data_IF_966276266691
#
_entry.id   IF_966276266691
#
_cell.length_a   1.000
_cell.length_b   1.000
_cell.length_c   1.000
_cell.angle_alpha   90.00
_cell.angle_beta   90.00
_cell.angle_gamma   90.00
#
_symmetry.space_group_name_H-M   'P 1'
#
loop_
_entity.id
_entity.type
_entity.pdbx_description
1 polymer ?
#
# COMPACT_ATOMS: atom_id res chain seq x y z
N UNK A 1 -0.27 -41.01 -5.08
CA UNK A 1 -0.69 -41.42 -6.63
C UNK A 1 -1.36 -40.20 -7.60
N UNK A 2 -1.03 -40.42 -8.88
CA UNK A 2 -1.66 -39.44 -9.72
C UNK A 2 -3.17 -40.38 -10.28
N UNK A 3 -3.94 -38.77 -10.54
CA UNK A 3 -5.49 -39.71 -11.60
C UNK A 3 -5.28 -38.62 -12.52
N UNK A 4 -5.37 -38.44 -13.82
CA UNK A 4 -5.34 -37.91 -15.31
C UNK A 4 -4.22 -35.89 -14.87
N UNK A 5 -2.86 -37.05 -14.25
CA UNK A 5 -1.90 -36.28 -14.28
C UNK A 5 -2.01 -35.50 -12.53
N UNK A 6 -3.03 -35.30 -12.01
CA UNK A 6 -3.29 -34.56 -11.08
C UNK A 6 -2.63 -35.21 -9.54
N UNK A 7 -1.92 -34.77 -8.69
CA UNK A 7 -1.36 -35.31 -7.53
C UNK A 7 -2.81 -36.10 -6.33
N UNK A 8 -2.96 -37.10 -6.03
CA UNK A 8 -3.42 -37.93 -5.45
C UNK A 8 -2.75 -37.98 -4.06
N UNK A 9 -3.02 -37.21 -2.82
CA UNK A 9 -2.60 -37.36 -2.09
C UNK A 9 -2.80 -38.80 -0.63
N UNK A 10 -3.73 -38.96 -0.83
CA UNK A 10 -4.31 -40.45 -0.04
C UNK A 10 -5.27 -41.59 -0.67
N UNK A 11 -5.36 -42.64 -0.18
CA UNK A 11 -5.94 -43.79 -1.10
C UNK A 11 -7.37 -43.89 -0.32
N UNK A 12 -8.91 -43.53 -0.98
CA UNK A 12 -9.59 -44.14 -0.78
C UNK A 12 -10.19 -45.29 -0.91
N UNK A 13 -10.95 -45.78 -0.15
CA UNK A 13 -11.86 -46.97 -1.27
C UNK A 13 -12.48 -47.03 -2.47
N UNK A 14 -12.89 -45.60 -2.31
CA UNK A 14 -13.87 -45.40 -3.71
C UNK A 14 -12.70 -44.86 -4.87
N UNK A 15 -11.80 -44.45 -4.69
CA UNK A 15 -10.48 -43.93 -5.23
C UNK A 15 -9.81 -45.88 -6.04
N UNK A 16 -9.73 -46.46 -5.29
CA UNK A 16 -9.02 -47.89 -5.10
C UNK A 16 -10.51 -48.69 -6.17
N UNK A 17 -11.38 -48.67 -6.75
CA UNK A 17 -12.52 -49.06 -6.73
C UNK A 17 -12.83 -48.17 -8.61
N UNK A 18 -12.30 -46.83 -8.49
CA UNK A 18 -12.71 -46.33 -9.57
C UNK A 18 -10.64 -46.70 -10.33
N UNK A 19 -9.46 -46.80 -10.06
CA UNK A 19 -8.47 -47.50 -10.32
C UNK A 19 -8.76 -48.94 -10.66
N UNK A 20 -9.49 -49.84 -10.38
CA UNK A 20 -9.24 -50.53 -10.84
C UNK A 20 -10.09 -50.87 -12.26
N UNK A 21 -11.63 -50.00 -12.16
CA UNK A 21 -12.18 -49.83 -13.68
C UNK A 21 -11.44 -48.94 -14.63
N UNK A 22 -11.16 -48.22 -14.43
CA UNK A 22 -10.10 -46.68 -15.31
C UNK A 22 -8.41 -47.43 -14.93
N UNK A 23 -7.68 -48.19 -15.11
CA UNK A 23 -5.98 -48.18 -14.97
C UNK A 23 -5.24 -47.06 -15.64
N UNK A 24 -6.02 -47.19 -17.03
CA UNK A 24 -4.87 -46.06 -17.64
C UNK A 24 -5.16 -44.50 -17.22
N UNK A 25 -5.88 -44.31 -16.21
CA UNK A 25 -6.02 -42.69 -16.12
C UNK A 25 -5.10 -42.82 -14.61
N UNK A 26 -4.71 -43.92 -13.91
CA UNK A 26 -3.94 -43.39 -13.07
C UNK A 26 -2.27 -44.20 -13.20
N UNK A 27 -1.36 -43.17 -12.30
CA UNK A 27 -0.04 -43.21 -12.38
C UNK A 27 0.72 -43.35 -11.46
N UNK A 28 1.47 -44.53 -10.38
CA UNK A 28 1.97 -44.90 -9.81
C UNK A 28 3.51 -44.33 -10.01
N UNK A 29 3.97 -42.78 -9.56
CA UNK A 29 5.66 -42.60 -10.04
C UNK A 29 6.43 -42.96 -8.51
N UNK A 30 7.26 -43.71 -8.46
CA UNK A 30 8.25 -44.01 -7.61
C UNK A 30 9.45 -43.45 -7.87
N UNK A 31 9.78 -42.77 -6.51
CA UNK A 31 11.22 -42.01 -6.81
C UNK A 31 12.50 -42.78 -5.99
N UNK A 32 13.69 -42.83 -6.66
CA UNK A 32 14.97 -42.95 -6.16
C UNK A 32 15.62 -41.96 -5.42
N UNK A 33 15.43 -41.98 -3.91
CA UNK A 33 16.14 -40.78 -3.01
C UNK A 33 17.47 -41.17 -3.08
N UNK A 34 18.32 -40.16 -4.13
CA UNK A 34 19.32 -40.26 -3.72
C UNK A 34 19.83 -39.46 -2.90
N UNK A 35 21.12 -39.27 -2.29
CA UNK A 35 21.61 -38.34 -1.58
C UNK A 35 21.45 -36.96 -1.21
N UNK A 36 21.58 -36.42 -2.49
CA UNK A 36 21.13 -35.38 -2.31
C UNK A 36 19.49 -34.68 -1.97
N UNK A 37 18.83 -35.68 -2.62
CA UNK A 37 17.54 -35.08 -2.40
C UNK A 37 17.22 -35.02 -1.02
N UNK A 38 17.75 -36.50 -0.05
CA UNK A 38 17.55 -36.38 1.34
C UNK A 38 17.80 -34.99 2.28
N UNK A 39 19.16 -34.41 1.53
CA UNK A 39 19.77 -33.15 2.11
C UNK A 39 19.19 -31.97 2.04
N UNK A 40 18.48 -32.04 0.31
CA UNK A 40 17.52 -30.58 0.06
C UNK A 40 16.14 -30.66 1.08
N UNK A 41 16.11 -31.61 0.85
CA UNK A 41 14.58 -32.13 1.73
C UNK A 41 15.06 -31.77 3.22
N UNK A 42 15.77 -32.51 4.10
CA UNK A 42 16.16 -31.91 5.47
C UNK A 42 16.62 -30.22 5.71
N UNK A 43 17.21 -29.76 4.61
CA UNK A 43 17.46 -28.41 4.58
C UNK A 43 16.37 -27.26 4.25
N UNK A 44 15.44 -27.94 3.31
CA UNK A 44 13.92 -27.06 3.79
C UNK A 44 13.10 -27.45 4.72
N UNK A 45 13.20 -28.74 5.72
CA UNK A 45 12.75 -28.51 6.94
C UNK A 45 13.29 -28.07 7.83
N UNK A 46 14.78 -27.72 8.16
CA UNK A 46 15.21 -26.52 8.53
C UNK A 46 14.87 -25.13 8.76
N UNK A 47 14.70 -25.02 7.36
CA UNK A 47 14.29 -23.58 6.76
C UNK A 47 12.92 -23.14 6.92
N UNK A 48 11.65 -23.93 7.62
CA UNK A 48 10.28 -24.40 8.27
C UNK A 48 10.66 -24.57 9.28
N UNK A 49 11.21 -24.83 10.28
CA UNK A 49 11.82 -25.13 11.63
C UNK A 49 10.70 -26.47 12.16
N UNK A 50 11.43 -26.87 10.92
CA UNK A 50 10.40 -28.61 11.17
C UNK A 50 11.71 -29.44 11.87
N UNK A 51 11.36 -30.96 12.07
CA UNK A 51 12.83 -31.80 12.58
C UNK A 51 13.38 -32.28 11.56
N UNK A 52 14.53 -32.66 11.04
CA UNK A 52 15.71 -33.40 10.47
C UNK A 52 14.96 -34.44 10.75
N UNK A 53 14.75 -35.42 9.50
CA UNK A 53 14.63 -36.83 9.46
C UNK A 53 15.60 -37.67 8.88
N UNK A 54 15.81 -38.66 9.39
CA UNK A 54 17.32 -40.21 8.85
C UNK A 54 16.38 -40.82 7.72
N UNK A 55 14.81 -41.09 7.35
CA UNK A 55 14.66 -41.08 5.96
C UNK A 55 13.49 -40.37 5.44
N UNK A 56 12.99 -40.30 4.16
CA UNK A 56 12.33 -39.81 3.06
C UNK A 56 10.71 -40.38 2.95
N UNK A 57 9.81 -40.22 3.40
CA UNK A 57 8.89 -40.93 2.63
C UNK A 57 7.84 -39.37 1.92
N UNK A 58 6.75 -40.41 0.83
CA UNK A 58 5.86 -39.48 0.39
C UNK A 58 5.16 -38.55 1.14
N UNK A 59 4.56 -39.09 2.70
CA UNK A 59 4.19 -38.52 3.63
C UNK A 59 4.51 -37.46 4.16
N UNK A 60 5.69 -37.67 4.81
CA UNK A 60 6.75 -36.62 5.13
C UNK A 60 7.25 -35.35 4.41
N UNK A 61 7.22 -36.06 3.29
CA UNK A 61 7.29 -35.05 1.99
C UNK A 61 6.22 -33.78 1.44
N UNK A 62 5.00 -34.01 1.65
CA UNK A 62 3.33 -33.62 1.73
C UNK A 62 3.87 -32.93 2.62
N UNK A 63 4.06 -33.24 3.83
CA UNK A 63 3.98 -32.24 4.88
C UNK A 63 5.31 -31.61 5.31
N UNK A 64 6.12 -31.39 4.69
CA UNK A 64 7.17 -30.44 4.51
C UNK A 64 6.69 -29.36 3.30
N UNK A 65 6.08 -29.85 2.15
CA UNK A 65 6.04 -29.11 1.57
C UNK A 65 4.56 -28.14 1.70
N UNK A 66 3.59 -28.93 2.00
CA UNK A 66 2.44 -27.71 2.69
C UNK A 66 2.35 -26.50 3.25
N UNK A 67 3.76 -26.24 4.28
CA UNK A 67 3.74 -24.78 5.32
C UNK A 67 3.80 -23.85 3.46
N UNK A 68 4.80 -24.00 2.64
CA UNK A 68 5.55 -23.30 1.38
C UNK A 68 3.73 -22.74 0.66
N UNK A 69 3.06 -24.16 0.40
CA UNK A 69 1.89 -23.39 -0.15
C UNK A 69 0.83 -22.70 0.63
N UNK A 70 0.83 -23.08 2.06
CA UNK A 70 0.31 -22.84 2.55
C UNK A 70 0.14 -20.83 2.85
N UNK A 71 1.77 -20.76 3.26
CA UNK A 71 2.07 -19.63 3.48
C UNK A 71 1.78 -18.49 2.37
N UNK A 72 1.76 -18.93 1.02
CA UNK A 72 1.89 -17.92 -0.37
C UNK A 72 0.34 -18.21 -0.35
N UNK A 73 -0.30 -18.71 -0.08
CA UNK A 73 -1.96 -18.26 0.25
C UNK A 73 -2.32 -17.31 0.83
N UNK A 74 -1.76 -17.43 1.98
CA UNK A 74 -2.33 -16.19 3.43
C UNK A 74 -1.16 -15.08 2.87
N UNK A 75 -0.87 -14.99 2.11
CA UNK A 75 0.35 -13.61 1.60
C UNK A 75 -0.66 -13.06 1.02
N UNK A 76 -0.47 -11.47 2.03
CA UNK A 76 -1.43 -10.06 1.37
C UNK A 76 -1.80 -9.90 0.08
N UNK A 77 -2.38 -9.40 -0.55
CA UNK A 77 -2.88 -9.37 -2.17
C UNK A 77 -1.06 -8.63 -2.30
N UNK A 78 -0.87 -7.07 -2.02
CA UNK A 78 0.15 -6.74 -2.25
C UNK A 78 1.39 -7.37 -2.36
N UNK A 79 1.54 -7.99 -1.35
CA UNK A 79 2.76 -9.17 -1.49
C UNK A 79 2.95 -10.11 -3.09
N UNK A 80 1.82 -10.95 -2.85
CA UNK A 80 1.11 -11.40 -4.37
C UNK A 80 1.80 -10.77 -5.55
N UNK A 81 1.76 -9.43 -5.32
CA UNK A 81 1.76 -8.19 -6.55
C UNK A 81 3.02 -7.67 -7.15
N UNK A 82 3.61 -7.34 -5.53
CA UNK A 82 4.77 -5.99 -6.06
C UNK A 82 5.89 -6.77 -7.05
N UNK A 83 6.81 -6.08 -6.88
CA UNK A 83 8.02 -5.84 -7.96
C UNK A 83 9.00 -5.47 -6.90
N UNK A 84 8.73 -4.85 -6.09
CA UNK A 84 9.94 -4.43 -5.25
C UNK A 84 10.31 -5.32 -4.20
N UNK A 85 10.81 -6.34 -4.68
CA UNK A 85 11.35 -7.57 -4.33
C UNK A 85 12.49 -8.00 -5.55
N UNK A 86 13.71 -8.82 -4.46
CA UNK A 86 14.59 -9.11 -5.30
C UNK A 86 14.73 -9.95 -6.70
N UNK A 87 15.64 -10.40 -7.33
CA UNK A 87 15.36 -10.87 -8.60
C UNK A 87 15.09 -12.40 -8.26
N UNK A 88 15.46 -12.86 -6.98
CA UNK A 88 15.83 -14.34 -6.62
C UNK A 88 14.48 -14.22 -5.87
N UNK A 89 13.92 -13.28 -5.19
CA UNK A 89 12.57 -13.38 -4.57
C UNK A 89 11.03 -13.57 -5.49
N UNK A 90 11.50 -12.54 -7.13
CA UNK A 90 9.92 -13.14 -7.81
C UNK A 90 10.57 -14.25 -8.35
N UNK A 91 11.44 -14.73 -8.73
CA UNK A 91 11.75 -15.72 -9.29
C UNK A 91 11.42 -16.94 -8.11
N UNK A 92 11.48 -16.91 -7.34
CA UNK A 92 11.10 -17.87 -6.31
C UNK A 92 9.56 -17.82 -5.93
N UNK A 93 9.20 -16.52 -5.82
CA UNK A 93 7.58 -15.94 -5.56
C UNK A 93 6.75 -16.74 -6.60
N UNK A 94 7.42 -16.49 -8.28
CA UNK A 94 6.77 -17.26 -9.51
C UNK A 94 6.40 -18.75 -9.60
N UNK A 95 7.47 -19.27 -9.05
CA UNK A 95 7.70 -20.44 -8.65
C UNK A 95 6.81 -21.36 -7.67
N UNK A 96 6.60 -20.65 -6.77
CA UNK A 96 5.61 -21.14 -5.88
C UNK A 96 4.15 -20.73 -6.22
N UNK A 97 3.49 -19.80 -6.83
CA UNK A 97 2.70 -19.42 -7.70
C UNK A 97 2.07 -20.22 -8.71
N UNK A 98 3.49 -20.92 -9.50
CA UNK A 98 2.82 -21.88 -10.36
C UNK A 98 2.52 -23.22 -9.91
N UNK A 99 3.19 -23.34 -8.51
CA UNK A 99 3.32 -24.76 -8.20
C UNK A 99 2.53 -26.29 -8.48
N UNK A 100 2.12 -26.92 -9.39
CA UNK A 100 1.46 -27.43 -9.33
C UNK A 100 1.79 -29.41 -9.22
N UNK A 101 3.31 -29.69 -9.31
CA UNK A 101 3.53 -30.89 -8.54
C UNK A 101 4.25 -30.27 -7.48
N UNK A 102 4.24 -30.43 -6.32
CA UNK A 102 4.94 -30.34 -4.99
C UNK A 102 6.21 -30.59 -5.33
N UNK A 103 6.66 -31.76 -5.62
CA UNK A 103 7.52 -32.63 -5.91
C UNK A 103 8.95 -31.85 -6.71
N UNK A 104 8.01 -31.63 -8.40
CA UNK A 104 9.00 -30.89 -9.10
C UNK A 104 9.23 -29.86 -8.81
N UNK A 105 8.13 -28.80 -7.86
CA UNK A 105 8.76 -27.38 -7.33
C UNK A 105 9.64 -27.50 -6.50
N UNK A 106 9.50 -28.65 -5.34
CA UNK A 106 10.98 -28.52 -4.39
C UNK A 106 12.35 -28.72 -5.21
N UNK A 107 12.33 -29.61 -5.81
CA UNK A 107 13.37 -30.63 -6.24
C UNK A 107 14.02 -29.70 -7.62
N UNK A 108 13.05 -29.40 -8.43
CA UNK A 108 13.44 -28.75 -10.01
C UNK A 108 13.21 -27.06 -9.74
N UNK A 109 11.77 -27.04 -9.32
CA UNK A 109 11.54 -25.30 -9.66
C UNK A 109 12.22 -24.47 -9.18
N UNK A 110 12.87 -24.49 -7.64
CA UNK A 110 13.28 -23.27 -6.69
C UNK A 110 14.33 -23.35 -7.18
N UNK A 111 15.65 -24.23 -7.21
CA UNK A 111 17.01 -24.56 -8.06
C UNK A 111 16.56 -23.74 -9.02
N UNK A 112 16.09 -24.02 -9.87
CA UNK A 112 15.93 -23.41 -11.16
C UNK A 112 15.49 -21.61 -11.12
N UNK A 113 14.82 -21.67 -10.08
CA UNK A 113 14.36 -20.23 -10.05
C UNK A 113 15.50 -19.10 -9.84
N UNK A 114 16.08 -20.09 -9.36
CA UNK A 114 17.71 -19.39 -8.38
C UNK A 114 19.01 -19.36 -9.17
N UNK A 115 18.75 -20.19 -10.51
CA UNK A 115 19.33 -20.27 -11.26
C UNK A 115 21.02 -21.62 -11.48
N UNK A 116 20.51 -22.50 -10.21
CA UNK A 116 20.51 -23.75 -10.07
C UNK A 116 20.37 -24.65 -10.88
N UNK A 117 21.29 -26.22 -10.70
CA UNK A 117 20.58 -26.94 -11.48
C UNK A 117 20.57 -28.35 -10.54
N UNK A 118 19.83 -29.33 -10.47
CA UNK A 118 19.98 -30.44 -9.19
C UNK A 118 21.64 -30.73 -9.46
N UNK A 119 21.89 -31.04 -10.50
CA UNK A 119 22.99 -31.50 -11.00
C UNK A 119 24.00 -30.56 -10.05
N UNK A 120 24.35 -29.08 -10.28
CA UNK A 120 24.81 -27.98 -9.90
C UNK A 120 25.24 -28.21 -8.16
N UNK A 121 23.82 -28.65 -7.67
CA UNK A 121 23.66 -28.74 -6.51
C UNK A 121 24.08 -29.74 -5.40
N UNK A 122 24.81 -30.76 -6.66
CA UNK A 122 26.01 -31.51 -6.38
C UNK A 122 27.52 -31.78 -6.55
N UNK A 123 27.88 -30.44 -6.69
CA UNK A 123 29.28 -30.33 -6.95
C UNK A 123 30.26 -30.20 -5.85
N UNK A 124 29.14 -29.17 -4.82
CA UNK A 124 30.04 -28.93 -3.70
C UNK A 124 29.12 -28.25 -2.52
N UNK A 125 29.49 -28.69 -1.42
CA UNK A 125 28.69 -28.45 -0.16
C UNK A 125 28.67 -26.74 0.12
N UNK A 126 29.65 -26.37 -0.44
CA UNK A 126 29.47 -24.42 -0.74
C UNK A 126 28.38 -23.90 -1.89
N UNK A 127 28.43 -24.74 -2.77
CA UNK A 127 26.78 -24.19 -3.46
C UNK A 127 25.60 -24.80 -2.76
N UNK A 128 25.94 -25.45 -2.25
CA UNK A 128 24.52 -26.45 -2.01
C UNK A 128 23.99 -25.12 -0.81
N UNK A 129 24.86 -24.76 -0.02
CA UNK A 129 24.72 -23.56 1.55
C UNK A 129 24.59 -22.58 0.95
N UNK A 130 25.10 -21.48 -0.18
CA UNK A 130 24.41 -21.01 -1.01
C UNK A 130 23.42 -20.77 -1.56
N UNK A 131 23.03 -21.74 -2.29
CA UNK A 131 21.55 -21.99 -2.90
C UNK A 131 20.25 -21.85 -1.89
N UNK A 132 20.63 -22.83 -0.65
CA UNK A 132 19.86 -22.95 0.64
C UNK A 132 19.81 -21.28 1.31
N UNK A 133 21.05 -20.55 1.70
CA UNK A 133 20.84 -18.90 2.03
C UNK A 133 20.14 -17.74 1.50
N UNK A 134 20.00 -18.24 -0.25
CA UNK A 134 20.10 -17.23 -1.23
C UNK A 134 18.05 -17.66 -1.14
N UNK A 135 17.65 -18.92 -0.99
CA UNK A 135 16.48 -19.11 -1.29
C UNK A 135 15.58 -18.69 0.36
N UNK A 136 16.72 -19.06 1.63
CA UNK A 136 16.25 -18.27 2.59
C UNK A 136 15.66 -17.02 2.68
N UNK A 137 16.60 -15.88 1.82
CA UNK A 137 16.51 -14.92 2.28
C UNK A 137 15.49 -14.04 1.44
N UNK A 138 15.01 -14.86 -0.11
CA UNK A 138 13.94 -15.04 -0.99
C UNK A 138 13.08 -15.30 0.20
N UNK A 139 12.34 -16.32 0.24
CA UNK A 139 11.46 -16.03 1.00
C UNK A 139 10.85 -15.29 2.35
N UNK A 140 12.10 -15.23 3.55
CA UNK A 140 11.99 -13.99 4.51
C UNK A 140 11.41 -12.55 3.40
N UNK A 141 12.17 -12.39 2.43
CA UNK A 141 11.94 -11.22 1.79
C UNK A 141 10.38 -11.06 1.41
N UNK A 142 9.78 -12.40 0.66
CA UNK A 142 8.55 -12.65 0.48
C UNK A 142 7.56 -12.22 1.67
N UNK A 143 7.54 -12.82 2.75
CA UNK A 143 6.86 -13.15 4.01
C UNK A 143 7.15 -11.59 4.89
N UNK A 144 8.18 -10.63 4.63
CA UNK A 144 8.33 -9.54 5.31
C UNK A 144 8.12 -8.21 4.07
N UNK A 145 7.72 -8.57 2.84
CA UNK A 145 7.65 -7.09 2.49
C UNK A 145 5.88 -6.22 2.28
N UNK A 146 5.07 -6.91 2.63
CA UNK A 146 4.35 -6.11 3.43
C UNK A 146 4.20 -5.24 4.17
N UNK A 147 5.04 -5.74 5.28
CA UNK A 147 5.75 -5.11 6.51
C UNK A 147 6.77 -3.70 6.23
N UNK A 148 7.32 -3.96 5.16
CA UNK A 148 8.64 -3.21 4.76
C UNK A 148 7.56 -2.16 4.00
N UNK A 149 6.65 -2.24 3.20
CA UNK A 149 5.87 -1.57 2.44
C UNK A 149 5.05 -0.41 3.67
N UNK A 150 4.85 -0.87 4.42
CA UNK A 150 4.06 -0.05 6.38
C UNK A 150 4.87 1.00 6.65
N UNK A 151 6.23 -0.09 6.99
CA UNK A 151 7.91 0.83 7.20
C UNK A 151 7.72 1.68 6.13
N UNK A 152 7.83 1.76 5.12
CA UNK A 152 8.43 3.10 4.02
C UNK A 152 6.83 3.87 4.36
N UNK A 153 5.89 3.78 4.35
CA UNK A 153 4.97 4.74 4.52
C UNK A 153 5.06 5.28 5.87
N UNK A 154 5.51 4.71 6.91
CA UNK A 154 5.78 5.24 7.92
C UNK A 154 6.83 6.26 8.26
N UNK A 155 8.03 5.72 7.81
CA UNK A 155 9.09 6.43 7.43
C UNK A 155 9.01 7.97 6.51
N UNK A 156 8.01 8.14 5.57
CA UNK A 156 8.01 8.85 4.66
C UNK A 156 6.85 10.23 5.37
N UNK A 157 5.98 9.47 6.81
CA UNK A 157 5.30 10.11 7.33
C UNK A 157 6.21 11.03 8.83
N UNK A 158 7.25 10.42 8.98
CA UNK A 158 8.08 10.44 9.71
C UNK A 158 8.86 11.78 9.49
N UNK A 159 9.45 11.51 8.03
CA UNK A 159 10.50 12.65 7.29
C UNK A 159 9.80 13.78 7.06
N UNK A 160 8.56 13.89 6.16
CA UNK A 160 7.68 14.49 5.78
C UNK A 160 7.20 16.18 6.59
N UNK A 161 6.46 14.98 8.07
CA UNK A 161 5.70 15.98 8.70
C UNK A 161 6.23 16.29 10.15
N UNK A 162 7.44 15.09 10.58
CA UNK A 162 7.68 15.03 12.24
C UNK A 162 9.21 15.66 11.91
N UNK A 163 9.91 14.88 11.38
CA UNK A 163 11.31 16.08 10.85
C UNK A 163 12.26 14.88 12.37
N UNK A 164 11.48 13.88 12.89
CA UNK A 164 12.77 13.09 13.89
C UNK A 164 12.43 11.88 13.33
N UNK A 165 13.19 10.63 14.02
CA UNK A 165 13.25 9.34 14.03
C UNK A 165 12.52 9.02 15.14
N UNK A 166 10.99 8.93 15.59
CA UNK A 166 10.64 8.54 16.68
C UNK A 166 9.86 7.46 17.03
N UNK A 167 9.39 6.62 17.53
CA UNK A 167 8.70 5.13 17.40
C UNK A 167 6.99 6.41 17.73
N UNK A 168 6.33 5.17 17.14
CA UNK A 168 4.78 5.25 16.87
C UNK A 168 4.18 5.55 18.01
N UNK A 169 4.00 5.34 19.32
CA UNK A 169 3.41 5.70 20.33
C UNK A 169 3.94 7.74 20.86
N UNK A 170 4.53 7.90 19.89
CA UNK A 170 5.40 9.57 19.99
C UNK A 170 4.91 10.46 19.09
N UNK A 171 5.26 9.80 17.79
CA UNK A 171 4.80 10.72 16.91
C UNK A 171 3.04 10.70 16.36
N UNK A 172 2.82 9.61 16.80
CA UNK A 172 1.04 10.09 16.20
C UNK A 172 0.43 10.64 17.37
N UNK A 173 0.97 11.00 18.68
CA UNK A 173 -0.27 12.43 19.13
C UNK A 173 0.92 13.68 18.94
N UNK A 174 1.88 13.56 17.80
CA UNK A 174 2.39 15.23 17.57
C UNK A 174 1.33 15.46 16.16
N UNK A 175 1.29 14.35 15.36
CA UNK A 175 0.20 14.53 14.41
C UNK A 175 -1.17 15.28 14.97
N UNK A 176 -1.78 14.42 15.46
CA UNK A 176 -3.16 14.72 16.81
C UNK A 176 -2.91 15.65 17.06
N UNK A 177 -1.95 16.59 17.51
CA UNK A 177 -1.92 17.54 18.45
C UNK A 177 -1.60 18.74 17.29
N UNK A 178 -0.94 18.57 16.57
CA UNK A 178 -1.47 19.58 14.62
C UNK A 178 -2.38 19.72 14.70
N UNK A 179 -3.67 18.99 14.91
CA UNK A 179 -4.88 19.10 14.04
C UNK A 179 -5.55 19.30 15.48
N UNK A 180 -5.53 19.57 16.52
CA UNK A 180 -6.57 19.61 17.81
C UNK A 180 -7.15 20.87 17.66
N UNK A 181 -6.82 22.47 16.95
CA UNK A 181 -7.13 23.18 17.23
C UNK A 181 -8.31 23.52 15.55
N UNK A 182 -8.31 22.64 14.98
CA UNK A 182 -9.08 22.34 13.36
C UNK A 182 -10.43 22.48 14.07
N UNK A 183 -11.03 23.51 13.14
CA UNK A 183 -12.43 24.04 13.24
C UNK A 183 -12.88 22.37 11.98
N UNK A 184 -13.53 21.48 12.88
CA UNK A 184 -14.06 20.47 12.28
C UNK A 184 -15.57 20.21 11.30
N UNK A 185 -16.60 21.31 11.85
CA UNK A 185 -17.23 21.79 10.81
C UNK A 185 -17.09 22.00 9.76
N UNK A 186 -16.37 23.15 9.44
CA UNK A 186 -15.80 24.01 7.87
C UNK A 186 -15.25 22.45 7.40
N UNK A 187 -15.07 21.50 7.75
CA UNK A 187 -14.52 20.57 6.74
C UNK A 187 -15.16 19.61 6.00
N UNK A 188 -14.38 19.84 4.84
CA UNK A 188 -15.29 18.40 3.88
C UNK A 188 -15.13 17.01 4.44
N UNK A 189 -15.78 16.16 3.80
CA UNK A 189 -16.32 14.63 3.61
C UNK A 189 -15.07 13.65 3.86
N UNK A 190 -14.49 14.34 2.61
CA UNK A 190 -13.01 13.18 2.98
C UNK A 190 -12.21 13.61 3.71
N UNK A 191 -11.76 15.08 4.29
CA UNK A 191 -10.93 15.93 5.85
C UNK A 191 -11.27 15.06 6.78
N UNK A 192 -12.98 15.27 6.87
CA UNK A 192 -13.59 14.75 8.23
C UNK A 192 -13.21 13.38 8.56
N UNK A 193 -13.29 12.28 7.36
CA UNK A 193 -12.89 10.78 7.46
C UNK A 193 -11.16 10.75 8.04
N UNK A 194 -10.17 11.75 6.91
CA UNK A 194 -8.87 11.99 7.38
C UNK A 194 -8.55 11.38 8.86
N UNK A 195 -9.43 12.97 9.44
CA UNK A 195 -9.21 13.61 10.69
C UNK A 195 -9.67 12.50 11.94
N UNK A 196 -10.89 11.57 11.89
CA UNK A 196 -11.18 10.74 12.45
C UNK A 196 -10.54 9.25 12.45
N UNK A 197 -9.87 8.82 11.30
CA UNK A 197 -8.97 7.96 11.51
C UNK A 197 -7.44 8.41 12.45
N UNK A 198 -7.15 9.66 11.78
CA UNK A 198 -5.70 10.44 13.14
C UNK A 198 -6.17 10.11 14.50
N UNK A 199 -7.33 10.76 14.87
CA UNK A 199 -7.83 10.62 16.03
C UNK A 199 -8.40 8.83 16.83
N UNK A 200 -8.06 7.99 15.70
CA UNK A 200 -8.86 7.39 16.55
C UNK A 200 -7.84 6.26 17.57
N UNK A 201 -8.78 5.67 18.29
CA UNK A 201 -7.70 4.97 19.67
C UNK A 201 -6.88 3.91 19.49
N UNK A 202 -6.51 3.37 17.69
CA UNK A 202 -6.05 2.34 17.38
C UNK A 202 -4.39 2.70 17.64
N UNK A 203 -3.85 1.55 18.73
CA UNK A 203 -2.95 1.37 19.64
C UNK A 203 -1.87 0.70 18.43
N UNK A 204 -2.34 -0.09 17.77
CA UNK A 204 -1.44 -0.79 16.91
C UNK A 204 -1.22 0.00 15.28
N UNK A 205 0.09 0.05 15.79
CA UNK A 205 0.79 0.71 14.23
C UNK A 205 0.44 0.36 13.51
N UNK A 206 0.69 -0.66 12.84
CA UNK A 206 -0.01 -1.63 11.48
C UNK A 206 -1.45 -1.20 11.20
N UNK A 207 -2.33 -1.71 11.98
CA UNK A 207 -3.89 -0.94 12.20
C UNK A 207 -4.27 0.17 11.90
N UNK A 208 -3.21 1.32 12.38
CA UNK A 208 -3.45 2.65 12.31
C UNK A 208 -3.19 3.13 10.78
N UNK A 209 -1.40 3.04 10.63
CA UNK A 209 -1.10 3.32 9.41
C UNK A 209 -2.29 2.72 7.96
N UNK A 210 -2.71 1.38 8.25
CA UNK A 210 -3.74 0.79 7.24
C UNK A 210 -4.96 1.88 7.11
N UNK A 211 -5.69 2.02 8.27
CA UNK A 211 -6.42 3.08 8.57
C UNK A 211 -6.65 4.75 7.92
N UNK A 212 -5.42 4.86 8.31
CA UNK A 212 -4.81 6.56 7.57
C UNK A 212 -4.81 6.32 5.59
N UNK A 213 -4.07 5.01 5.17
CA UNK A 213 -3.99 4.61 3.85
C UNK A 213 -5.51 4.82 3.13
N UNK A 214 -6.99 4.18 3.84
CA UNK A 214 -7.55 4.08 3.70
C UNK A 214 -8.57 5.22 3.70
N UNK A 215 -8.34 5.96 4.44
CA UNK A 215 -9.17 7.75 4.52
C UNK A 215 -8.36 8.43 3.53
N UNK A 216 -6.95 7.93 2.81
CA UNK A 216 -6.88 8.93 1.95
C UNK A 216 -6.85 8.21 0.48
N UNK A 217 -6.55 7.14 0.08
CA UNK A 217 -6.86 6.48 -0.88
C UNK A 217 -7.77 5.23 -1.13
N UNK A 218 -8.57 5.24 -0.63
CA UNK A 218 -10.03 4.18 0.16
C UNK A 218 -9.65 2.82 0.16
N UNK A 219 -7.99 2.45 -0.01
CA UNK A 219 -7.84 1.13 0.15
C UNK A 219 -7.11 0.71 1.06
N UNK A 220 -6.79 -0.14 1.82
CA UNK A 220 -5.75 -0.45 2.47
C UNK A 220 -4.63 -1.06 1.60
N UNK A 221 -3.52 -1.03 2.88
CA UNK A 221 -2.00 -1.53 2.42
C UNK A 221 -1.73 -2.46 1.80
N UNK A 222 -2.63 -3.59 2.65
CA UNK A 222 -2.55 -5.12 2.04
C UNK A 222 -3.13 -5.62 0.73
N UNK A 223 -3.32 -4.64 -0.10
CA UNK A 223 -4.09 -4.59 -1.38
C UNK A 223 -3.39 -3.53 -2.88
N UNK A 224 -2.53 -2.47 -2.40
CA UNK A 224 -1.90 -1.56 -2.77
C UNK A 224 -1.02 -2.49 -4.21
N UNK A 225 -1.08 -1.74 -4.73
CA UNK A 225 0.17 -1.62 -6.07
C UNK A 225 1.20 -1.21 -5.71
N UNK A 226 2.26 -0.90 -6.51
CA UNK A 226 3.53 -0.29 -6.39
C UNK A 226 3.58 1.14 -6.55
N UNK A 227 2.57 1.00 -7.92
CA UNK A 227 1.94 2.39 -8.38
C UNK A 227 1.55 3.51 -7.43
N UNK A 228 0.40 2.74 -6.38
CA UNK A 228 -0.40 3.32 -5.55
C UNK A 228 0.36 4.20 -4.75
N UNK A 229 1.25 3.52 -4.49
CA UNK A 229 2.22 4.10 -3.15
C UNK A 229 2.79 5.63 -3.55
N UNK A 230 2.83 5.59 -4.43
CA UNK A 230 2.93 7.03 -4.89
C UNK A 230 2.04 8.17 -4.64
N UNK A 231 1.10 7.63 -5.26
CA UNK A 231 -0.74 8.43 -5.49
C UNK A 231 -0.93 8.43 -3.49
N UNK A 232 -0.36 7.54 -2.53
CA UNK A 232 -1.06 7.59 -1.58
C UNK A 232 0.10 8.59 -1.02
N UNK A 233 1.59 8.91 -1.44
CA UNK A 233 2.35 9.83 -0.64
C UNK A 233 1.54 10.98 -1.20
N UNK A 234 1.56 11.72 -2.28
CA UNK A 234 0.89 12.80 -2.98
C UNK A 234 -0.65 13.06 -2.41
N UNK A 235 -1.11 12.57 -2.05
CA UNK A 235 -2.85 12.56 -1.44
C UNK A 235 -2.46 12.89 -0.20
N UNK A 236 -1.82 11.90 0.81
CA UNK A 236 -1.08 12.58 2.13
C UNK A 236 -1.10 13.87 2.01
N UNK A 237 0.48 14.15 1.61
CA UNK A 237 0.84 15.54 1.09
C UNK A 237 -0.08 16.47 1.24
N UNK A 238 -0.99 16.50 0.14
CA UNK A 238 -2.06 16.93 -0.30
C UNK A 238 -3.33 17.25 1.05
N UNK A 239 -3.92 16.43 1.73
CA UNK A 239 -4.26 16.45 3.14
C UNK A 239 -4.05 17.34 3.87
N UNK A 240 -2.57 16.85 4.56
CA UNK A 240 -2.19 17.23 5.52
C UNK A 240 -2.05 18.97 5.06
N UNK A 241 -1.34 19.09 4.28
CA UNK A 241 -1.36 20.83 3.81
C UNK A 241 -2.55 21.64 3.90
N UNK A 242 -3.69 21.16 3.02
CA UNK A 242 -4.95 21.42 3.35
C UNK A 242 -5.44 21.69 4.89
N UNK A 243 -5.09 20.90 5.98
CA UNK A 243 -5.44 20.56 7.08
C UNK A 243 -4.36 21.77 7.84
N UNK A 244 -3.43 21.92 7.14
CA UNK A 244 -2.61 22.90 8.11
C UNK A 244 -2.99 24.49 7.61
N UNK A 245 -3.49 24.63 6.49
CA UNK A 245 -4.12 26.16 5.75
C UNK A 245 -5.26 25.99 6.53
N UNK A 246 -6.27 25.12 6.87
CA UNK A 246 -7.43 25.37 7.73
C UNK A 246 -6.87 25.49 9.14
N UNK A 247 -6.47 25.04 9.26
CA UNK A 247 -5.69 24.73 11.01
C UNK A 247 -5.21 26.95 11.24
N UNK A 248 -4.59 27.30 10.48
CA UNK A 248 -3.61 28.65 10.43
C UNK A 248 -4.83 29.44 10.17
N UNK A 249 -5.82 29.33 8.89
CA UNK A 249 -7.42 30.15 8.99
C UNK A 249 -8.44 30.41 10.60
N UNK A 250 -8.11 29.16 11.02
CA UNK A 250 -8.91 28.79 12.45
C UNK A 250 -8.21 29.82 13.69
N UNK A 251 -6.91 29.92 13.64
CA UNK A 251 -6.02 30.51 14.47
C UNK A 251 -6.24 31.92 14.06
N UNK A 252 -6.68 32.49 13.08
CA UNK A 252 -7.23 34.28 12.86
C UNK A 252 -8.85 34.42 14.03
N UNK A 253 -8.75 35.17 14.71
CA UNK A 253 -10.01 35.17 15.83
C UNK A 253 -10.91 35.68 14.43
N UNK A 254 -11.88 34.56 13.42
CA UNK A 254 -12.72 35.14 12.95
C UNK A 254 -13.88 34.60 13.25
N UNK A 255 -14.47 35.93 12.98
CA UNK A 255 -16.34 35.74 13.48
C UNK A 255 -17.12 35.24 12.33
N UNK A 256 -17.43 33.73 12.09
CA UNK A 256 -17.79 33.23 10.90
C UNK A 256 -19.15 33.74 10.61
N UNK A 257 -19.79 34.45 11.42
CA UNK A 257 -21.16 34.49 11.01
C UNK A 257 -21.06 36.60 10.40
N UNK A 258 -19.89 36.87 10.69
CA UNK A 258 -19.85 38.65 9.77
C UNK A 258 -18.78 38.61 8.94
N UNK A 259 -18.01 37.64 9.06
CA UNK A 259 -16.56 37.48 7.68
C UNK A 259 -16.53 36.33 7.47
N UNK A 260 -15.97 36.16 5.87
CA UNK A 260 -15.51 35.60 5.61
C UNK A 260 -14.45 35.51 5.15
N UNK A 261 -13.33 34.26 4.96
CA UNK A 261 -12.10 34.62 5.39
C UNK A 261 -11.39 33.60 4.17
N UNK A 262 -10.10 34.12 3.57
CA UNK A 262 -9.91 33.06 2.60
C UNK A 262 -8.12 33.27 2.61
N UNK A 263 -7.47 32.25 2.39
CA UNK A 263 -6.01 31.97 2.85
C UNK A 263 -5.49 31.94 1.02
N UNK A 264 -4.37 33.25 0.54
CA UNK A 264 -4.43 33.05 -0.70
C UNK A 264 -3.05 32.47 -0.74
N UNK A 265 -2.40 31.08 -1.54
CA UNK A 265 -1.01 31.13 -1.37
C UNK A 265 -0.50 31.48 -3.18
N UNK A 266 0.43 32.46 -3.12
CA UNK A 266 1.03 32.51 -4.15
C UNK A 266 2.56 31.88 -4.60
N UNK A 267 2.60 30.55 -5.08
CA UNK A 267 4.37 30.46 -5.71
C UNK A 267 4.86 31.19 -6.72
N UNK A 268 6.22 31.27 -6.18
CA UNK A 268 6.72 31.88 -7.59
C UNK A 268 8.23 31.21 -7.26
N UNK A 269 8.64 30.76 -8.93
CA UNK A 269 10.05 30.18 -8.67
C UNK A 269 11.33 31.40 -8.14
N UNK A 270 10.89 32.60 -7.85
CA UNK A 270 12.61 33.37 -7.56
C UNK A 270 12.07 33.65 -6.15
N UNK A 271 10.53 33.85 -6.00
CA UNK A 271 10.13 34.51 -4.90
C UNK A 271 9.56 33.67 -3.03
N UNK A 272 9.69 32.04 -3.78
CA UNK A 272 9.29 30.99 -2.72
C UNK A 272 7.64 31.44 -2.42
N UNK A 273 7.28 31.00 -1.50
CA UNK A 273 5.86 30.82 -1.02
C UNK A 273 5.11 31.87 -0.48
N UNK A 274 4.73 32.61 -0.79
CA UNK A 274 4.03 34.10 0.06
C UNK A 274 2.44 33.60 0.40
N UNK A 275 2.07 33.82 1.91
CA UNK A 275 0.37 33.17 2.02
C UNK A 275 -0.05 34.51 2.72
N UNK A 276 -0.87 34.72 2.19
CA UNK A 276 -1.60 35.86 2.42
C UNK A 276 -3.16 35.64 3.59
N UNK A 277 -3.63 36.52 4.25
CA UNK A 277 -5.23 36.05 4.96
C UNK A 277 -5.82 37.29 4.23
N UNK A 278 -7.15 37.42 3.69
CA UNK A 278 -7.71 37.89 3.17
C UNK A 278 -8.83 37.75 4.05
N UNK A 279 -9.83 38.50 4.71
CA UNK A 279 -10.87 39.16 4.99
C UNK A 279 -11.90 39.68 4.48
N UNK A 280 -13.23 39.22 4.51
CA UNK A 280 -14.31 39.78 3.75
C UNK A 280 -15.42 39.79 4.76
N UNK A 281 -15.86 41.17 5.02
CA UNK A 281 -16.94 41.34 5.88
C UNK A 281 -18.36 40.99 4.83
N UNK A 282 -19.70 40.39 5.72
CA UNK A 282 -20.91 39.40 5.14
C UNK A 282 -21.57 41.02 5.56
N UNK A 283 -22.26 41.17 4.89
CA UNK A 283 -23.40 40.05 3.75
C UNK A 283 -22.89 41.14 2.23
N UNK A 284 -21.74 40.16 1.98
CA UNK A 284 -21.46 40.78 0.88
C UNK A 284 -22.03 39.90 -0.58
N UNK A 285 -22.95 40.92 -1.55
CA UNK A 285 -23.28 39.98 -2.96
C UNK A 285 -22.13 39.11 -3.00
N UNK A 286 -22.18 38.09 -4.20
CA UNK A 286 -21.39 37.05 -4.73
C UNK A 286 -20.79 37.62 -5.66
N UNK A 287 -20.96 38.59 -6.59
CA UNK A 287 -20.59 39.15 -7.63
C UNK A 287 -19.50 40.20 -7.29
N UNK A 288 -19.87 40.98 -6.38
CA UNK A 288 -19.37 41.69 -5.33
C UNK A 288 -17.69 40.91 -5.32
N UNK A 289 -17.80 39.60 -4.10
CA UNK A 289 -16.61 38.89 -3.89
C UNK A 289 -15.79 38.44 -5.04
N UNK A 290 -16.65 38.16 -6.19
CA UNK A 290 -15.62 37.83 -7.53
C UNK A 290 -15.06 38.81 -7.89
N UNK A 291 -15.27 40.07 -7.90
CA UNK A 291 -14.86 41.18 -8.13
C UNK A 291 -13.64 41.75 -7.32
N UNK A 292 -14.22 41.36 -6.11
CA UNK A 292 -12.72 41.98 -5.19
C UNK A 292 -12.02 40.75 -5.44
N UNK A 293 -12.26 39.68 -5.00
CA UNK A 293 -11.56 38.40 -5.06
C UNK A 293 -10.37 38.81 -6.49
N UNK A 294 -10.85 38.91 -7.52
CA UNK A 294 -10.29 38.94 -9.22
C UNK A 294 -9.31 40.59 -8.76
N UNK A 295 -9.80 41.70 -8.09
CA UNK A 295 -8.85 42.77 -7.83
C UNK A 295 -8.02 42.55 -7.44
N UNK A 296 -8.04 41.82 -5.34
CA UNK A 296 -7.19 41.27 -4.86
C UNK A 296 -5.74 40.70 -5.61
N UNK A 297 -6.35 39.66 -6.67
CA UNK A 297 -5.21 38.67 -7.34
C UNK A 297 -4.47 39.75 -8.50
N UNK A 298 -4.97 40.74 -9.21
CA UNK A 298 -4.57 41.70 -10.18
C UNK A 298 -3.98 42.62 -9.17
N UNK A 299 -4.30 43.03 -8.28
CA UNK A 299 -2.82 43.99 -7.13
C UNK A 299 -2.24 43.52 -6.82
N UNK A 300 -2.21 42.17 -6.19
CA UNK A 300 -0.65 41.51 -6.09
C UNK A 300 0.00 40.91 -7.26
N UNK A 301 -0.45 40.43 -8.17
CA UNK A 301 0.32 40.25 -9.35
C UNK A 301 0.69 41.21 -10.54
N UNK A 302 -0.21 42.52 -10.58
CA UNK A 302 0.95 43.58 -10.90
C UNK A 302 1.93 44.63 -10.17
N UNK A 303 2.09 43.89 -9.01
CA UNK A 303 2.92 44.12 -8.22
C UNK A 303 4.51 43.41 -8.63
N UNK A 304 4.05 42.54 -9.55
CA UNK A 304 5.53 41.34 -9.94
C UNK A 304 5.91 42.11 -11.41
N UNK A 305 7.31 41.92 -11.62
CA UNK A 305 8.17 42.55 -12.78
C UNK A 305 6.89 41.93 -13.77
N UNK A 306 7.05 42.70 -15.05
CA UNK A 306 5.72 42.71 -16.21
C UNK A 306 6.13 41.19 -17.10
N UNK A 307 6.99 40.57 -16.56
CA UNK A 307 7.43 39.44 -17.47
C UNK A 307 7.56 38.45 -17.68
N UNK A 308 6.36 37.57 -16.22
CA UNK A 308 6.15 36.33 -16.05
C UNK A 308 4.55 35.56 -16.64
N UNK A 309 4.84 34.62 -17.10
CA UNK A 309 3.80 33.75 -17.23
C UNK A 309 3.66 33.10 -16.17
N UNK A 310 1.85 33.33 -15.85
CA UNK A 310 1.38 32.84 -14.89
C UNK A 310 0.27 31.53 -15.45
N UNK A 311 0.96 30.56 -14.84
CA UNK A 311 0.45 29.12 -14.93
C UNK A 311 -0.35 28.77 -14.01
N UNK A 312 -2.27 28.39 -14.03
CA UNK A 312 -3.03 27.95 -12.91
C UNK A 312 -2.65 26.27 -13.24
N UNK A 313 -2.94 25.29 -12.28
CA UNK A 313 -2.95 23.91 -12.15
C UNK A 313 -4.36 23.32 -11.89
N UNK A 314 -5.22 23.68 -13.26
CA UNK A 314 -6.59 22.60 -12.93
C UNK A 314 -6.23 20.95 -13.14
N UNK A 315 -6.78 20.73 -11.86
CA UNK A 315 -6.94 19.17 -11.86
C UNK A 315 -8.42 18.78 -12.72
N UNK A 316 -8.83 18.68 -13.56
CA UNK A 316 -9.89 18.07 -14.36
C UNK A 316 -9.54 18.11 -16.40
N UNK A 317 -9.54 16.92 -16.84
CA UNK A 317 -9.43 16.77 -18.25
C UNK A 317 -10.15 18.03 -19.34
N UNK A 318 -9.04 17.92 -20.18
CA UNK A 318 -9.86 18.58 -21.54
C UNK A 318 -11.06 19.37 -21.47
N UNK A 319 -11.24 20.17 -22.17
CA UNK A 319 -11.64 20.86 -23.46
C UNK A 319 -11.48 21.80 -23.10
N UNK A 320 -11.18 22.79 -24.31
CA UNK A 320 -10.99 24.16 -24.52
C UNK A 320 -12.71 24.82 -24.48
N UNK A 321 -12.42 26.06 -23.42
CA UNK A 321 -12.76 27.55 -23.41
C UNK A 321 -12.57 28.19 -22.73
N UNK A 322 -12.71 29.44 -22.40
CA UNK A 322 -11.98 30.24 -21.19
C UNK A 322 -13.11 29.98 -20.03
N UNK A 323 -12.83 29.35 -19.33
CA UNK A 323 -13.28 28.33 -17.91
C UNK A 323 -12.06 28.75 -16.33
N UNK A 324 -12.36 30.18 -15.54
CA UNK A 324 -11.64 30.06 -14.91
C UNK A 324 -12.82 29.05 -13.51
N UNK A 325 -12.18 28.40 -13.20
CA UNK A 325 -12.98 27.06 -12.18
C UNK A 325 -12.24 27.66 -10.46
N UNK A 326 -13.76 27.67 -9.39
CA UNK A 326 -13.50 27.51 -8.20
C UNK A 326 -13.89 26.45 -7.43
N UNK A 327 -13.46 25.91 -6.58
CA UNK A 327 -13.72 24.98 -5.50
C UNK A 327 -14.46 25.31 -4.56
N UNK A 328 -15.62 25.54 -5.21
CA UNK A 328 -16.57 25.66 -3.67
C UNK A 328 -17.21 24.53 -2.91
N UNK A 329 -16.97 25.00 -1.12
CA UNK A 329 -17.79 23.98 -0.38
C UNK A 329 -19.15 24.22 -0.39
N UNK A 330 -20.27 24.08 -0.78
CA UNK A 330 -21.48 24.82 0.02
C UNK A 330 -21.78 23.42 0.81
N UNK A 331 -22.14 24.03 2.33
CA UNK A 331 -22.82 23.44 3.38
C UNK A 331 -24.78 23.53 2.74
N UNK A 332 -24.84 22.19 2.44
CA UNK A 332 -26.21 22.05 2.34
C UNK A 332 -26.91 22.16 4.01
N UNK A 333 -28.09 23.50 4.01
CA UNK A 333 -29.03 23.53 4.59
C UNK A 333 -30.35 23.69 4.14
N UNK A 334 -31.36 22.74 3.82
CA UNK A 334 -32.40 22.99 3.52
C UNK A 334 -33.21 23.22 4.76
N UNK A 335 -33.97 24.58 4.93
CA UNK A 335 -35.31 25.04 5.93
C UNK A 335 -36.50 24.39 5.33
N UNK A 336 -37.60 24.06 5.89
CA UNK A 336 -39.41 23.90 5.61
C UNK A 336 -39.65 25.12 4.40
N UNK A 337 -40.59 24.56 3.62
CA UNK A 337 -41.21 25.06 2.47
C UNK A 337 -42.18 25.17 2.77
N UNK A 338 -42.70 26.71 3.37
CA UNK A 338 -44.65 27.14 3.55
C UNK A 338 -45.01 27.26 2.53
N UNK A 339 -46.21 26.46 1.93
CA UNK A 339 -46.73 26.56 0.97
C UNK A 339 -48.02 27.67 1.14
N UNK A 340 -48.37 28.75 0.51
CA UNK A 340 -49.21 29.55 0.73
C UNK A 340 -49.46 29.95 -1.19
N UNK A 341 -50.93 29.29 -1.58
CA UNK A 341 -51.53 30.11 -2.70
C UNK A 341 -52.70 28.54 -2.87
#
# INVERSE_FOLDING_TARGET
MFEAGVYVPELSGDILDLLVKNPENYAIKAFGVDGVRLNLFNSYRQLLNQSTQLQFSNELFVDTVKPFLKFYRELPEYARNTRRLSREALAVREAIANAREPEKTFFDDFPLALGYSFDSLQVSDDVFETYISTLQQAITEIRTCYDALISRFETFILHEFIGEEIGFAEYKPRLQARFQKLSRHLLQPSQKTFVQRLDSQLDDRKAWLNSMAQAVVGRSLDVLRDADEHVLYDKFTRIIRDLDNLTHLAKADVDTAKEEVFSLEISSFVDGISKDLVRIPLPVKQDQLEVSERSLLRYKVAGLPTNRKIYAKNDQSQTRTRYFGWQRQRGFGHLHEAAVS
#
